data_IF_934029078654
#
_entry.id   IF_934029078654
#
_cell.length_a   1.000
_cell.length_b   1.000
_cell.length_c   1.000
_cell.angle_alpha   90.00
_cell.angle_beta   90.00
_cell.angle_gamma   90.00
#
_symmetry.space_group_name_H-M   'P 1'
#
loop_
_entity.id
_entity.type
_entity.pdbx_description
1 polymer ?
#
# COMPACT_ATOMS: atom_id res chain seq x y z
N UNK A 1 -11.58 8.87 7.03
CA UNK A 1 -12.10 9.60 5.77
C UNK A 1 -12.25 8.43 5.31
N UNK A 2 -13.34 8.30 4.61
CA UNK A 2 -13.75 7.57 3.41
C UNK A 2 -13.06 7.64 1.94
N UNK A 3 -12.08 6.82 1.72
CA UNK A 3 -11.73 6.72 0.44
C UNK A 3 -12.23 5.44 -0.38
N UNK A 4 -13.52 5.54 -1.37
CA UNK A 4 -14.23 4.61 -2.14
C UNK A 4 -13.40 4.98 -3.31
N UNK A 5 -13.42 4.62 -4.29
CA UNK A 5 -12.73 4.35 -5.78
C UNK A 5 -11.47 5.82 -6.15
N UNK A 6 -10.82 5.95 -4.49
CA UNK A 6 -9.50 6.12 -5.01
C UNK A 6 -9.05 5.67 -5.86
N UNK A 7 -8.19 6.28 -6.75
CA UNK A 7 -6.92 5.82 -7.38
C UNK A 7 -5.72 5.26 -6.76
N UNK A 8 -4.76 4.23 -7.16
CA UNK A 8 -3.56 4.50 -6.30
C UNK A 8 -2.59 5.65 -6.09
N UNK A 9 -2.76 6.69 -7.18
CA UNK A 9 -2.19 7.55 -7.20
C UNK A 9 -2.51 8.71 -6.11
N UNK A 10 -3.97 8.81 -6.07
CA UNK A 10 -4.62 9.65 -4.96
C UNK A 10 -4.20 9.59 -3.73
N UNK A 11 -4.16 7.94 -3.47
CA UNK A 11 -3.76 6.94 -2.49
C UNK A 11 -2.38 7.60 -2.02
N UNK A 12 -1.28 7.36 -2.51
CA UNK A 12 0.55 7.35 -2.44
C UNK A 12 0.22 8.82 -2.42
N UNK A 13 -0.37 10.04 -2.68
CA UNK A 13 -0.59 11.59 -2.41
C UNK A 13 -0.42 11.81 -0.87
N UNK A 14 -2.29 10.93 -1.07
CA UNK A 14 -2.23 11.31 0.65
C UNK A 14 -1.00 10.47 1.68
N UNK A 15 -1.13 9.60 1.30
CA UNK A 15 0.39 9.03 2.34
C UNK A 15 1.77 10.38 2.47
N UNK A 16 1.71 10.80 1.26
CA UNK A 16 2.93 11.62 0.98
C UNK A 16 2.49 12.86 1.47
N UNK A 17 1.67 13.54 2.28
CA UNK A 17 1.16 14.40 3.28
C UNK A 17 0.62 14.07 4.25
N UNK A 18 1.23 13.08 5.15
CA UNK A 18 0.58 12.86 6.51
C UNK A 18 1.71 13.71 7.68
N UNK A 19 1.33 14.15 8.20
CA UNK A 19 1.86 14.10 9.57
C UNK A 19 3.64 13.85 9.80
N UNK A 20 4.52 14.08 9.86
CA UNK A 20 5.22 13.99 10.75
C UNK A 20 5.42 12.65 11.83
N UNK A 21 4.54 13.30 12.59
CA UNK A 21 4.48 12.29 13.64
C UNK A 21 3.28 11.13 14.22
N UNK A 22 3.11 10.89 12.30
CA UNK A 22 2.63 9.67 12.41
C UNK A 22 3.03 8.78 12.00
N UNK A 23 3.28 7.55 13.06
CA UNK A 23 4.15 6.42 12.91
C UNK A 23 3.48 5.25 11.67
N UNK A 24 2.24 5.25 11.86
CA UNK A 24 2.00 4.00 11.21
C UNK A 24 0.37 4.32 10.79
N UNK A 25 -0.34 3.87 9.98
CA UNK A 25 -1.26 4.26 9.20
C UNK A 25 -2.01 3.04 8.17
N UNK A 26 -3.36 2.66 8.36
CA UNK A 26 -4.20 1.85 8.29
C UNK A 26 -5.20 2.58 6.64
N UNK A 27 -4.82 1.75 5.41
CA UNK A 27 -5.84 2.59 4.61
C UNK A 27 -6.90 1.13 4.50
N UNK A 28 -8.21 1.77 4.52
CA UNK A 28 -9.26 1.11 3.95
C UNK A 28 -9.32 1.32 2.79
N UNK A 29 -10.02 0.56 2.03
CA UNK A 29 -11.21 1.16 0.36
C UNK A 29 -10.94 -0.12 -0.08
N UNK A 30 -11.34 0.31 -1.18
CA UNK A 30 -11.96 -0.72 -2.23
C UNK A 30 -10.66 -0.98 -3.55
N UNK A 31 -10.92 -2.11 -4.33
CA UNK A 31 -9.77 -1.87 -5.62
C UNK A 31 -10.80 -1.69 -6.55
N UNK A 32 -10.41 -0.99 -7.87
CA UNK A 32 -8.68 -1.72 -7.40
C UNK A 32 -7.40 -0.47 -7.06
N UNK A 33 -8.34 0.48 -6.73
CA UNK A 33 -7.08 1.17 -5.75
C UNK A 33 -6.19 0.56 -4.74
N UNK A 34 -7.09 -0.20 -4.33
CA UNK A 34 -6.00 -0.58 -3.07
C UNK A 34 -4.88 -1.53 -4.00
N UNK A 35 -5.45 -2.18 -4.69
CA UNK A 35 -4.72 -3.58 -5.63
C UNK A 35 -3.13 -2.44 -6.34
N UNK A 36 -3.58 -1.40 -6.92
CA UNK A 36 -2.44 -0.86 -7.48
C UNK A 36 -1.84 -0.28 -6.39
N UNK A 37 -2.18 0.31 -5.36
CA UNK A 37 -1.20 0.88 -4.37
C UNK A 37 -0.41 0.10 -4.05
N UNK A 38 -1.25 -1.15 -3.39
CA UNK A 38 0.62 -2.01 -2.67
C UNK A 38 1.08 -2.50 -4.01
N UNK A 39 0.87 -2.70 -5.42
CA UNK A 39 1.79 -2.99 -6.23
C UNK A 39 2.70 -1.84 -6.61
N UNK A 40 2.63 -0.59 -6.49
CA UNK A 40 3.04 0.46 -6.22
C UNK A 40 4.39 0.62 -5.09
N UNK A 41 3.62 0.42 -4.35
CA UNK A 41 4.65 0.62 -3.01
C UNK A 41 5.30 -0.94 -2.92
N UNK A 42 5.50 -2.01 -3.25
CA UNK A 42 6.50 -3.33 -3.70
C UNK A 42 7.60 -3.13 -4.58
N UNK A 43 8.73 -3.65 -4.11
CA UNK A 43 9.99 -3.25 -5.01
C UNK A 43 9.68 -3.75 -6.30
N UNK A 44 10.35 -2.93 -7.13
CA UNK A 44 9.84 -2.58 -8.72
C UNK A 44 10.86 -4.34 -8.87
N UNK A 45 9.95 -5.21 -9.82
CA UNK A 45 10.33 -6.24 -9.87
C UNK A 45 10.01 -7.35 -9.11
N UNK A 46 9.62 -7.31 -7.82
CA UNK A 46 9.75 -8.16 -6.83
C UNK A 46 8.78 -8.91 -7.69
N UNK A 47 8.64 -10.21 -6.62
CA UNK A 47 7.70 -11.18 -6.69
C UNK A 47 6.47 -10.51 -5.76
N UNK A 48 6.66 -9.78 -4.87
CA UNK A 48 5.11 -8.95 -4.34
C UNK A 48 4.55 -8.42 -5.30
N UNK A 49 5.41 -7.49 -5.96
CA UNK A 49 4.45 -6.65 -6.93
C UNK A 49 4.04 -7.23 -8.18
N UNK A 50 4.22 -8.62 -8.23
CA UNK A 50 3.95 -8.97 -9.52
C UNK A 50 2.12 -9.59 -8.80
N UNK A 51 2.61 -10.32 -7.94
CA UNK A 51 0.96 -10.64 -7.22
C UNK A 51 0.72 -9.90 -6.90
N UNK A 52 0.67 -8.41 -6.25
CA UNK A 52 -0.45 -7.43 -6.26
C UNK A 52 -0.85 -7.26 -7.56
N UNK A 53 -0.31 -7.39 -8.81
CA UNK A 53 -1.07 -6.79 -9.87
C UNK A 53 -1.84 -7.74 -10.60
N UNK A 54 -1.61 -9.05 -9.65
CA UNK A 54 -2.62 -10.13 -10.64
C UNK A 54 -3.84 -10.60 -9.37
N UNK A 55 -3.43 -9.82 -8.03
CA UNK A 55 -4.79 -10.75 -7.39
C UNK A 55 -4.38 -9.72 -6.38
N UNK A 56 -5.48 -9.45 -5.33
CA UNK A 56 -5.30 -8.84 -4.05
C UNK A 56 -6.68 -8.85 -3.45
N UNK A 57 -7.55 -9.88 -2.83
CA UNK A 57 -8.98 -10.22 -2.27
C UNK A 57 -9.38 -9.42 -1.48
N UNK A 58 -10.42 -8.92 -1.79
CA UNK A 58 -11.34 -8.20 -0.39
C UNK A 58 -11.09 -8.81 0.85
N UNK A 59 -10.64 -7.90 1.48
CA UNK A 59 -10.71 -8.61 2.86
C UNK A 59 -9.15 -8.42 3.24
N UNK A 60 -8.35 -9.00 2.30
CA UNK A 60 -6.52 -8.93 2.36
C UNK A 60 -6.08 -7.93 2.81
N UNK A 61 -4.81 -8.13 3.51
CA UNK A 61 -4.33 -6.80 4.16
C UNK A 61 -2.76 -7.28 4.03
N UNK A 62 -2.24 -6.04 3.95
CA UNK A 62 -0.77 -5.86 3.29
C UNK A 62 0.30 -4.81 4.02
N UNK A 63 1.11 -5.34 4.75
CA UNK A 63 2.03 -4.04 5.69
C UNK A 63 3.32 -4.23 5.13
N UNK A 64 3.29 -2.99 5.00
CA UNK A 64 4.80 -2.48 4.29
C UNK A 64 5.48 -1.72 5.86
N UNK A 65 6.75 -1.37 5.91
CA UNK A 65 7.82 -0.88 6.62
C UNK A 65 8.32 0.01 5.44
N UNK A 66 8.82 1.19 5.97
CA UNK A 66 9.00 1.73 5.04
C UNK A 66 10.56 2.76 5.91
N UNK A 67 11.74 2.76 5.46
CA UNK A 67 13.06 3.49 6.09
C UNK A 67 12.78 5.32 5.37
N UNK A 68 11.80 5.59 6.63
CA UNK A 68 11.87 7.46 6.46
C UNK A 68 11.73 8.32 6.99
N UNK A 69 12.37 9.57 6.72
CA UNK A 69 12.16 10.38 7.82
C UNK A 69 11.10 10.99 8.09
N UNK A 70 10.33 11.28 6.63
CA UNK A 70 9.17 11.95 6.75
C UNK A 70 8.60 11.28 5.36
N UNK A 71 7.14 11.07 5.62
CA UNK A 71 6.41 10.65 4.92
C UNK A 71 6.68 11.37 3.30
N UNK A 72 6.80 12.30 2.87
CA UNK A 72 6.96 13.40 2.17
C UNK A 72 8.09 13.00 1.32
N UNK A 73 9.10 11.84 1.42
CA UNK A 73 9.95 11.46 1.15
C UNK A 73 9.72 10.02 0.57
N UNK A 74 8.09 9.57 0.53
CA UNK A 74 7.89 8.19 -0.11
C UNK A 74 8.03 8.28 -1.30
N UNK A 75 8.60 6.90 -1.92
CA UNK A 75 8.70 6.62 -3.43
C UNK A 75 8.15 5.63 -3.56
N UNK A 76 7.99 4.95 -4.63
CA UNK A 76 7.42 4.08 -5.01
C UNK A 76 8.57 3.03 -5.10
N UNK A 77 8.32 1.54 -5.10
CA UNK A 77 9.19 0.53 -5.09
C UNK A 77 10.13 0.39 -3.78
N UNK A 78 9.39 1.56 -2.75
CA UNK A 78 10.57 1.17 -1.69
C UNK A 78 9.96 0.25 -0.36
N UNK A 79 8.90 -0.03 -0.39
CA UNK A 79 8.18 -0.53 0.56
C UNK A 79 8.75 -2.31 1.10
N UNK A 80 9.22 -2.36 2.23
CA UNK A 80 9.05 -3.81 2.38
C UNK A 80 8.03 -4.28 2.89
N UNK A 81 7.82 -5.56 1.97
CA UNK A 81 6.40 -6.42 2.27
C UNK A 81 6.83 -7.07 3.78
N UNK A 82 6.10 -6.92 5.04
CA UNK A 82 6.39 -7.71 6.23
C UNK A 82 5.06 -8.77 6.26
N UNK A 83 3.89 -8.49 5.43
CA UNK A 83 2.97 -9.33 6.35
C UNK A 83 2.05 -8.67 4.95
N UNK A 84 1.35 -10.37 4.56
CA UNK A 84 0.27 -10.32 3.51
C UNK A 84 -0.84 -11.59 3.79
N UNK A 85 -1.78 -11.15 4.26
CA UNK A 85 -2.79 -11.91 4.70
C UNK A 85 -4.12 -11.87 3.50
N UNK A 86 -4.85 -12.98 3.23
CA UNK A 86 -6.21 -12.94 2.38
C UNK A 86 -6.78 -13.72 3.11
N UNK A 87 -8.33 -13.45 3.15
CA UNK A 87 -8.87 -14.08 3.54
C UNK A 87 -9.06 -16.07 3.35
N UNK A 88 -9.11 -16.19 2.43
CA UNK A 88 -8.77 -18.09 1.60
C UNK A 88 -7.36 -18.18 1.89
N UNK A 89 -6.83 -17.64 2.56
CA UNK A 89 -5.46 -18.09 2.77
C UNK A 89 -5.69 -18.74 4.04
N UNK A 90 -6.01 -20.50 4.00
CA UNK A 90 -6.21 -21.23 5.21
C UNK A 90 -5.59 -22.57 4.84
#
# INVERSE_FOLDING_TARGET
MAIYDASAQTLFQMLKHLPEDVAHVMIVGHNPGLQELAAALAPAGSRERQSFKEKLPTGAVASFDFDLDRWSNLQPGTGELKLSISPNAV
#
